data_IF_282971839611
#
_entry.id   IF_282971839611
#
_cell.length_a   1.000
_cell.length_b   1.000
_cell.length_c   1.000
_cell.angle_alpha   90.00
_cell.angle_beta   90.00
_cell.angle_gamma   90.00
#
_symmetry.space_group_name_H-M   'P 1'
#
loop_
_entity.id
_entity.type
_entity.pdbx_description
1 polymer ?
#
# COMPACT_ATOMS: atom_id res chain seq x y z
N UNK A 1 -20.31 -25.96 47.80
CA UNK A 1 -18.99 -25.37 47.53
C UNK A 1 -19.32 -26.46 45.68
N UNK A 2 -19.52 -27.67 45.37
CA UNK A 2 -19.22 -28.47 44.64
C UNK A 2 -20.26 -27.75 43.61
N UNK A 3 -21.50 -27.34 43.46
CA UNK A 3 -22.38 -26.88 42.47
C UNK A 3 -21.74 -25.47 41.92
N UNK A 4 -20.57 -24.54 42.66
CA UNK A 4 -20.24 -23.55 42.25
C UNK A 4 -19.18 -23.76 40.94
N UNK A 5 -18.33 -24.25 41.60
CA UNK A 5 -17.26 -24.91 40.73
C UNK A 5 -17.68 -25.41 39.00
N UNK A 6 -18.72 -25.98 38.65
CA UNK A 6 -19.67 -26.57 37.76
C UNK A 6 -20.21 -25.33 37.16
N UNK A 7 -20.48 -24.59 37.68
CA UNK A 7 -20.98 -23.24 37.25
C UNK A 7 -20.10 -22.58 36.82
N UNK A 8 -18.41 -22.65 37.12
CA UNK A 8 -17.57 -21.81 36.66
C UNK A 8 -17.08 -22.30 35.58
N UNK A 9 -17.10 -23.75 35.55
CA UNK A 9 -16.28 -24.22 33.82
C UNK A 9 -17.40 -24.67 32.98
N UNK A 10 -18.46 -24.24 33.43
CA UNK A 10 -19.62 -24.28 32.15
C UNK A 10 -19.29 -22.89 31.71
N UNK A 11 -18.97 -21.69 32.81
CA UNK A 11 -18.81 -20.08 32.05
C UNK A 11 -17.62 -20.31 31.15
N UNK A 12 -16.84 -21.02 31.27
CA UNK A 12 -15.04 -21.20 30.76
C UNK A 12 -15.38 -21.54 29.39
N UNK A 13 -16.56 -22.68 29.21
CA UNK A 13 -16.65 -23.26 27.53
C UNK A 13 -17.45 -22.29 27.12
N UNK A 14 -18.26 -21.49 27.38
CA UNK A 14 -19.05 -20.65 26.60
C UNK A 14 -18.57 -19.29 26.07
N UNK A 15 -17.22 -18.82 26.39
CA UNK A 15 -16.34 -17.54 25.72
C UNK A 15 -15.80 -18.31 24.49
N UNK A 16 -15.44 -19.55 24.31
CA UNK A 16 -14.23 -20.04 23.46
C UNK A 16 -14.95 -19.96 21.91
N UNK A 17 -15.91 -19.27 21.62
CA UNK A 17 -16.41 -19.73 20.21
C UNK A 17 -15.79 -17.79 19.70
N UNK A 18 -14.66 -17.71 19.18
CA UNK A 18 -14.52 -16.76 18.28
C UNK A 18 -14.42 -17.22 17.02
N UNK A 19 -15.02 -16.81 16.06
CA UNK A 19 -14.70 -17.08 14.35
C UNK A 19 -13.43 -16.11 13.83
N UNK A 20 -13.00 -17.04 13.10
CA UNK A 20 -11.66 -16.48 12.55
C UNK A 20 -12.16 -14.60 11.91
N UNK A 21 -11.13 -13.51 12.19
CA UNK A 21 -11.56 -12.48 11.19
C UNK A 21 -11.23 -12.42 10.22
N UNK A 22 -12.67 -11.96 9.44
CA UNK A 22 -12.32 -12.36 8.06
C UNK A 22 -11.77 -11.02 7.86
N UNK A 23 -10.69 -10.84 6.86
CA UNK A 23 -10.05 -9.09 6.42
C UNK A 23 -10.65 -8.28 4.75
N UNK A 24 -10.48 -7.09 5.21
CA UNK A 24 -10.49 -6.44 3.99
C UNK A 24 -9.16 -5.96 3.94
N UNK A 25 -8.92 -5.93 2.38
CA UNK A 25 -7.64 -5.66 1.59
C UNK A 25 -8.12 -4.26 1.02
N UNK A 26 -6.81 -3.06 1.25
CA UNK A 26 -6.91 -2.02 -0.05
C UNK A 26 -5.31 -1.20 -0.27
N UNK A 27 -5.46 -1.23 -1.58
CA UNK A 27 -3.91 -0.60 -2.22
C UNK A 27 -4.32 0.58 -2.16
N UNK A 28 -3.26 1.21 -2.11
CA UNK A 28 -3.03 2.72 -2.35
C UNK A 28 -1.42 2.81 -3.08
N UNK A 29 -1.80 2.87 -4.41
CA UNK A 29 -0.87 3.84 -5.04
C UNK A 29 -0.30 5.10 -5.04
N UNK A 30 0.79 5.59 -5.09
CA UNK A 30 1.14 7.18 -4.72
C UNK A 30 2.07 7.36 -5.90
N UNK A 31 1.85 8.28 -6.90
CA UNK A 31 2.47 8.52 -8.07
C UNK A 31 3.50 9.58 -7.38
N UNK A 32 4.80 10.04 -8.01
CA UNK A 32 5.60 11.37 -7.98
C UNK A 32 4.57 12.43 -8.11
N UNK A 33 5.00 13.77 -7.74
CA UNK A 33 4.63 14.70 -8.11
C UNK A 33 4.56 15.22 -9.10
N UNK A 34 5.80 15.12 -9.73
CA UNK A 34 6.11 15.10 -11.21
C UNK A 34 6.53 13.89 -12.24
N UNK A 35 5.61 14.20 -12.97
CA UNK A 35 5.65 13.15 -14.04
C UNK A 35 7.07 13.42 -14.85
N UNK A 36 8.00 12.10 -15.07
CA UNK A 36 9.07 12.68 -16.05
C UNK A 36 9.16 11.27 -17.47
N UNK A 37 10.02 11.77 -18.37
CA UNK A 37 10.02 10.92 -19.70
C UNK A 37 10.66 10.22 -19.13
N UNK A 38 10.45 8.75 -20.11
CA UNK A 38 11.46 7.68 -19.83
C UNK A 38 12.95 7.67 -20.62
N UNK A 39 13.02 8.87 -21.41
CA UNK A 39 13.81 9.03 -22.80
C UNK A 39 14.23 10.41 -22.78
N UNK A 40 15.27 11.07 -23.34
CA UNK A 40 16.03 12.42 -23.34
C UNK A 40 16.46 12.85 -21.99
N UNK A 41 16.34 14.01 -21.41
CA UNK A 41 16.77 14.89 -20.83
C UNK A 41 16.12 14.26 -19.21
N UNK A 42 14.91 14.33 -19.34
CA UNK A 42 13.84 14.06 -18.26
C UNK A 42 14.16 12.36 -17.48
N UNK A 43 14.82 11.56 -18.49
CA UNK A 43 15.23 10.09 -17.74
C UNK A 43 16.59 10.34 -16.77
N UNK A 44 17.62 11.36 -16.63
CA UNK A 44 18.55 11.40 -15.29
C UNK A 44 17.91 12.38 -14.55
N UNK A 45 16.53 12.55 -14.70
CA UNK A 45 15.73 13.56 -13.13
C UNK A 45 16.01 12.63 -12.15
N UNK A 46 16.25 12.29 -10.96
CA UNK A 46 15.71 11.76 -9.59
C UNK A 46 14.77 12.17 -9.14
N UNK A 47 13.34 11.54 -8.85
CA UNK A 47 12.38 12.00 -8.04
C UNK A 47 12.35 11.02 -6.55
N UNK A 48 11.53 11.46 -5.85
CA UNK A 48 11.41 10.89 -4.84
C UNK A 48 9.66 10.87 -4.44
N UNK A 49 8.89 9.69 -3.95
CA UNK A 49 7.66 9.82 -3.30
C UNK A 49 7.57 10.10 -2.10
N UNK A 50 6.85 10.63 -1.68
CA UNK A 50 6.28 10.61 0.17
C UNK A 50 4.79 10.27 0.00
N UNK A 51 4.20 9.73 1.23
CA UNK A 51 3.17 9.50 1.30
C UNK A 51 2.49 11.02 1.92
N UNK A 52 1.04 10.91 1.50
CA UNK A 52 0.20 12.40 2.48
C UNK A 52 -0.08 11.71 3.99
N UNK A 53 0.60 13.06 4.58
CA UNK A 53 0.36 12.39 6.32
C UNK A 53 -1.07 12.25 6.50
N UNK A 54 -1.54 13.39 5.44
CA UNK A 54 -3.24 13.43 6.03
C UNK A 54 -3.92 12.59 5.46
N UNK A 55 -3.49 12.17 4.87
CA UNK A 55 -4.19 10.46 3.77
C UNK A 55 -4.37 9.57 4.40
N UNK A 56 -2.66 9.60 4.99
CA UNK A 56 -3.06 8.43 5.98
C UNK A 56 -3.50 8.38 7.42
N UNK A 57 -3.56 9.49 7.92
CA UNK A 57 -4.14 9.56 9.10
C UNK A 57 -6.04 9.66 8.69
N UNK A 58 -6.24 9.76 7.40
CA UNK A 58 -7.92 9.74 7.17
C UNK A 58 -7.85 8.56 7.16
N UNK A 59 -6.81 7.46 6.88
CA UNK A 59 -6.76 6.12 6.54
C UNK A 59 -7.01 5.59 8.28
N UNK A 60 -6.31 6.02 9.06
CA UNK A 60 -6.32 5.50 10.20
C UNK A 60 -7.63 5.93 11.09
N UNK A 61 -8.15 7.04 10.97
CA UNK A 61 -9.70 7.14 11.10
C UNK A 61 -10.73 6.35 10.71
N UNK A 62 -10.67 5.34 9.26
CA UNK A 62 -11.44 4.18 9.29
C UNK A 62 -10.77 3.30 9.34
N UNK A 63 -10.45 2.66 10.57
CA UNK A 63 -9.93 1.35 11.30
C UNK A 63 -8.56 0.82 10.04
N UNK A 64 -8.48 1.23 9.03
CA UNK A 64 -7.20 0.73 7.82
C UNK A 64 -6.11 0.70 8.58
N UNK A 65 -5.23 -0.26 8.85
CA UNK A 65 -3.99 -0.63 8.88
C UNK A 65 -3.35 -0.65 8.13
N UNK A 66 -2.02 -0.53 7.93
CA UNK A 66 -0.70 -0.52 7.29
C UNK A 66 -0.19 -1.70 7.22
N UNK A 67 -0.42 -2.88 6.27
CA UNK A 67 0.34 -4.09 6.63
C UNK A 67 1.95 -4.22 6.03
N UNK A 68 2.36 -3.36 4.67
CA UNK A 68 3.23 -3.41 3.92
C UNK A 68 3.37 -2.16 3.17
N UNK A 69 4.58 -1.91 2.54
CA UNK A 69 5.17 -0.58 1.62
C UNK A 69 5.94 -1.16 0.54
N UNK A 70 5.87 -0.71 -0.49
CA UNK A 70 7.51 -0.85 -1.58
C UNK A 70 7.00 -0.24 -2.66
N UNK A 71 7.94 0.21 -3.24
CA UNK A 71 8.14 0.58 -4.79
C UNK A 71 8.19 -0.07 -5.27
N UNK A 72 7.01 0.38 -6.57
CA UNK A 72 7.41 0.04 -7.99
C UNK A 72 8.70 0.65 -8.94
N UNK A 73 9.62 0.15 -9.02
CA UNK A 73 10.84 0.85 -9.84
C UNK A 73 10.87 0.90 -11.17
N UNK A 74 11.31 1.97 -11.95
CA UNK A 74 11.08 1.96 -13.25
C UNK A 74 12.28 2.31 -13.68
N UNK A 75 12.93 1.41 -15.14
CA UNK A 75 13.89 1.74 -16.06
C UNK A 75 13.81 2.95 -16.59
N UNK A 76 15.02 4.35 -15.97
CA UNK A 76 14.83 4.96 -17.67
C UNK A 76 16.20 5.04 -18.37
N UNK A 77 15.86 5.60 -19.98
CA UNK A 77 16.87 5.19 -20.91
C UNK A 77 17.21 6.75 -21.50
N UNK A 78 18.60 7.35 -20.50
CA UNK A 78 18.83 8.93 -20.82
C UNK A 78 19.00 8.80 -22.53
N UNK A 79 19.78 8.04 -23.18
CA UNK A 79 20.21 8.08 -24.66
C UNK A 79 19.64 7.36 -25.91
N UNK A 80 18.03 6.44 -25.33
CA UNK A 80 17.21 6.03 -25.90
C UNK A 80 16.64 7.21 -26.95
N UNK A 81 17.57 6.49 -28.39
CA UNK A 81 17.26 7.20 -29.33
C UNK A 81 17.44 9.18 -29.95
N UNK A 82 18.74 9.13 -29.46
CA UNK A 82 19.81 10.54 -29.60
C UNK A 82 21.05 9.55 -30.28
N UNK A 83 21.01 9.88 -31.81
CA UNK A 83 22.54 9.59 -32.44
C UNK A 83 23.77 10.40 -32.11
N UNK A 84 23.71 11.12 -31.27
CA UNK A 84 25.07 12.11 -31.09
C UNK A 84 25.21 11.36 -29.37
N UNK A 85 24.46 10.65 -28.84
CA UNK A 85 25.50 9.45 -27.67
C UNK A 85 26.06 8.36 -27.85
N UNK A 86 27.09 8.20 -28.52
CA UNK A 86 28.01 7.04 -28.38
C UNK A 86 28.91 6.51 -27.30
N UNK A 87 28.24 5.96 -26.32
CA UNK A 87 28.49 4.98 -25.44
C UNK A 87 28.14 4.81 -24.04
N UNK A 88 27.24 3.69 -24.49
CA UNK A 88 26.79 2.90 -23.58
C UNK A 88 25.57 2.74 -23.21
N UNK A 89 24.21 1.98 -22.96
CA UNK A 89 22.82 2.04 -22.19
C UNK A 89 23.27 2.49 -20.84
N UNK A 90 23.48 3.61 -20.25
CA UNK A 90 23.40 4.14 -18.88
C UNK A 90 21.76 3.89 -18.40
N UNK A 91 21.48 3.06 -18.09
CA UNK A 91 20.68 2.18 -16.89
C UNK A 91 20.41 3.49 -15.98
N UNK A 92 19.29 3.97 -15.46
CA UNK A 92 18.53 4.50 -14.78
C UNK A 92 17.78 4.08 -14.31
N UNK A 93 17.44 3.59 -12.85
CA UNK A 93 16.18 2.68 -12.21
C UNK A 93 16.11 4.03 -11.11
N UNK A 94 14.88 4.06 -11.11
CA UNK A 94 14.27 5.19 -10.14
C UNK A 94 13.12 5.23 -9.69
N UNK A 95 12.13 5.34 -8.50
CA UNK A 95 10.78 4.91 -7.86
C UNK A 95 9.90 5.16 -9.12
N UNK A 96 8.68 4.45 -9.42
CA UNK A 96 7.73 4.79 -9.88
C UNK A 96 6.10 5.19 -9.45
N UNK A 97 6.00 4.63 -8.55
CA UNK A 97 4.95 4.72 -7.56
C UNK A 97 5.44 4.06 -5.87
N UNK A 98 4.55 4.33 -5.05
CA UNK A 98 5.17 3.48 -3.78
C UNK A 98 3.63 2.95 -3.43
N UNK A 99 3.56 1.76 -3.23
CA UNK A 99 2.86 1.05 -2.84
C UNK A 99 2.58 0.47 -1.69
N UNK A 100 1.16 1.16 -1.17
CA UNK A 100 1.11 0.78 0.98
C UNK A 100 -0.32 -0.34 0.57
N UNK A 101 -0.12 -1.22 1.02
CA UNK A 101 -1.10 -2.56 1.44
C UNK A 101 -1.55 -1.92 2.72
N UNK A 102 -2.58 -2.00 2.81
CA UNK A 102 -3.83 -1.86 4.12
C UNK A 102 -4.68 -3.11 4.29
N UNK A 103 -4.90 -3.12 5.66
CA UNK A 103 -6.42 -4.11 6.44
C UNK A 103 -6.98 -3.67 6.91
N UNK A 104 -8.29 -4.24 7.20
CA UNK A 104 -8.88 -3.83 8.17
C UNK A 104 -10.00 -5.18 8.67
N UNK A 105 -10.40 -4.99 9.65
CA UNK A 105 -11.97 -6.59 9.90
C UNK A 105 -13.02 -6.03 8.98
N UNK A 106 -13.07 -7.41 7.68
CA UNK A 106 -14.61 -7.36 7.39
C UNK A 106 -15.84 -6.69 8.18
N UNK A 107 -16.42 -5.92 7.32
CA UNK A 107 -17.84 -5.22 8.09
C UNK A 107 -19.00 -5.64 7.37
N UNK A 108 -18.68 -6.40 5.95
CA UNK A 108 -20.05 -6.57 5.35
C UNK A 108 -20.16 -5.78 4.57
N UNK A 109 -19.61 -4.88 4.22
CA UNK A 109 -19.94 -3.88 3.46
C UNK A 109 -18.52 -3.56 2.52
N UNK A 110 -18.54 -3.60 1.13
CA UNK A 110 -17.36 -2.91 0.53
C UNK A 110 -17.60 -1.31 0.44
N UNK A 111 -15.98 -0.53 0.45
CA UNK A 111 -16.39 0.92 0.67
C UNK A 111 -16.72 1.28 -0.89
N UNK A 112 -17.88 1.90 -1.20
CA UNK A 112 -18.47 2.29 -2.46
C UNK A 112 -17.06 2.67 -3.15
N UNK A 113 -16.50 2.39 -4.30
CA UNK A 113 -15.54 2.98 -5.51
C UNK A 113 -16.00 4.26 -5.94
N UNK A 114 -15.03 5.17 -5.31
CA UNK A 114 -15.48 6.63 -5.26
C UNK A 114 -14.64 6.76 -6.55
N UNK A 115 -15.07 6.31 -8.05
CA UNK A 115 -13.99 6.70 -9.23
C UNK A 115 -14.22 8.15 -9.31
N UNK A 116 -13.05 8.96 -8.42
CA UNK A 116 -12.43 10.23 -9.01
C UNK A 116 -12.05 10.46 -10.15
N UNK A 117 -13.17 11.23 -10.81
CA UNK A 117 -13.07 11.62 -12.06
C UNK A 117 -11.89 13.09 -12.69
#
# INVERSE_FOLDING_TARGET
>A
MKCIALLIISAILFFGCSSEPKWEYKVLKIYPANSYDRTGEDALRYHTIAPSESELTKLGYKGWELVTSYLEMETAYPNFGNEDYHTGIKTNVRPQSLVLLFKRPWTGEFDKVVEEN
#
